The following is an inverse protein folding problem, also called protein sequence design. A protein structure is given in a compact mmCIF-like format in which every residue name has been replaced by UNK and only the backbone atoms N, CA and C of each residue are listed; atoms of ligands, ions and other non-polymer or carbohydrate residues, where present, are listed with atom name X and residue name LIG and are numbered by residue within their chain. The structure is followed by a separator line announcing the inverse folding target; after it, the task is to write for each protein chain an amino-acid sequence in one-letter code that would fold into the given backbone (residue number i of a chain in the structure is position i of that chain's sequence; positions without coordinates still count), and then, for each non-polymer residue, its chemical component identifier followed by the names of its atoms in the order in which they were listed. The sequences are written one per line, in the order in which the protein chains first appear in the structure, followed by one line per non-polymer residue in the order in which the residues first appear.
data_IF_244916188572
#
_entry.id   IF_244916188572
#
_cell.length_a   1.000
_cell.length_b   1.000
_cell.length_c   1.000
_cell.angle_alpha   90.00
_cell.angle_beta   90.00
_cell.angle_gamma   90.00
#
_symmetry.space_group_name_H-M   'P 1'
#
loop_
_entity.id
_entity.type
_entity.pdbx_description
1 polymer ?
#
# COMPACT_ATOMS: atom_id res chain seq x y z
N UNK A 1 -5.62 -39.62 17.31
CA UNK A 1 -6.34 -38.76 18.13
C UNK A 1 -5.13 -38.51 19.41
N UNK A 2 -4.19 -38.79 19.76
CA UNK A 2 -2.94 -38.29 20.05
C UNK A 2 -2.27 -36.90 19.18
N UNK A 3 -1.83 -36.81 17.94
CA UNK A 3 -1.44 -35.82 17.40
C UNK A 3 -2.47 -34.70 16.95
N UNK A 4 -3.26 -34.43 16.94
CA UNK A 4 -4.30 -33.82 17.13
C UNK A 4 -4.48 -32.85 18.62
N UNK A 5 -4.18 -33.99 19.48
CA UNK A 5 -4.82 -33.17 21.39
C UNK A 5 -3.33 -32.62 21.26
N UNK A 6 -1.95 -32.79 21.00
CA UNK A 6 -1.03 -32.54 20.79
C UNK A 6 -0.69 -30.98 20.23
N UNK A 7 -1.07 -30.91 19.27
CA UNK A 7 -0.94 -29.82 18.62
C UNK A 7 -1.77 -28.77 19.05
N UNK A 8 -2.90 -28.93 19.40
CA UNK A 8 -4.06 -27.99 20.11
C UNK A 8 -3.44 -27.57 21.62
N UNK A 9 -2.67 -28.07 21.84
CA UNK A 9 -2.25 -28.45 23.34
C UNK A 9 -1.03 -27.37 23.09
N UNK A 10 -0.45 -27.18 22.38
CA UNK A 10 0.78 -26.25 21.66
C UNK A 10 0.58 -25.01 21.39
N UNK A 11 -0.57 -24.87 20.28
CA UNK A 11 -1.76 -23.74 19.95
C UNK A 11 -2.01 -23.15 21.33
N UNK A 12 -2.51 -23.48 22.32
CA UNK A 12 -2.94 -22.68 23.40
C UNK A 12 -1.70 -22.30 24.62
N UNK A 13 -0.74 -23.05 24.35
CA UNK A 13 0.51 -22.49 25.51
C UNK A 13 1.04 -21.65 24.61
N UNK A 14 1.02 -21.69 23.07
CA UNK A 14 1.80 -20.27 22.14
C UNK A 14 0.49 -19.03 22.66
N UNK A 15 -0.50 -19.48 21.99
CA UNK A 15 -1.58 -17.88 22.58
C UNK A 15 -1.38 -17.30 24.53
N UNK A 16 -1.26 -18.73 25.23
CA UNK A 16 -0.86 -17.97 26.88
C UNK A 16 0.33 -17.13 26.79
N UNK A 17 1.18 -17.48 26.29
CA UNK A 17 2.58 -17.06 26.03
C UNK A 17 2.29 -15.83 25.32
N UNK A 18 1.87 -15.51 24.28
CA UNK A 18 1.91 -14.32 23.09
C UNK A 18 1.28 -13.06 23.92
N UNK A 19 -0.13 -13.77 24.74
CA UNK A 19 -0.46 -12.80 24.89
C UNK A 19 0.14 -12.20 26.68
N UNK A 20 0.60 -13.24 27.21
CA UNK A 20 1.92 -12.22 27.94
C UNK A 20 2.95 -11.00 27.64
N UNK A 21 3.28 -12.00 26.53
CA UNK A 21 4.34 -10.90 25.54
C UNK A 21 3.91 -9.01 25.63
N UNK A 22 2.06 -9.42 25.00
CA UNK A 22 1.33 -8.10 24.78
C UNK A 22 1.25 -7.23 25.99
N UNK A 23 0.81 -8.27 27.36
CA UNK A 23 0.39 -7.64 28.60
C UNK A 23 2.18 -6.77 28.96
N UNK A 24 3.56 -6.89 28.62
CA UNK A 24 4.56 -6.17 28.41
C UNK A 24 4.79 -5.19 27.89
N UNK A 25 4.64 -5.77 26.67
CA UNK A 25 4.73 -4.57 25.25
C UNK A 25 3.43 -4.60 24.23
N UNK A 26 2.51 -3.97 24.82
CA UNK A 26 0.74 -4.32 23.65
C UNK A 26 1.40 -3.68 22.47
N UNK A 27 2.22 -3.22 21.71
CA UNK A 27 3.05 -3.38 20.19
C UNK A 27 3.83 -3.95 19.45
N UNK A 28 4.01 -4.99 20.39
CA UNK A 28 4.90 -5.96 20.07
C UNK A 28 4.51 -6.92 18.70
N UNK A 29 5.11 -6.76 17.76
CA UNK A 29 5.00 -6.74 16.28
C UNK A 29 5.15 -8.16 16.29
N UNK A 30 6.00 -8.96 17.00
CA UNK A 30 6.08 -9.97 16.72
C UNK A 30 5.11 -11.14 17.40
N UNK A 31 5.08 -10.85 18.34
CA UNK A 31 3.70 -11.37 19.37
C UNK A 31 2.53 -11.11 18.44
N UNK A 32 2.22 -10.64 17.58
CA UNK A 32 0.90 -9.97 16.82
C UNK A 32 1.23 -11.15 15.59
N UNK A 33 2.63 -11.12 15.33
CA UNK A 33 2.65 -11.89 13.73
C UNK A 33 2.16 -13.33 14.21
N UNK A 34 2.86 -14.14 15.39
CA UNK A 34 2.93 -15.04 15.76
C UNK A 34 1.03 -15.62 16.31
N UNK A 35 0.62 -14.93 16.92
CA UNK A 35 -1.25 -14.62 16.98
C UNK A 35 -1.59 -15.08 16.03
N UNK A 36 -1.41 -14.46 14.94
CA UNK A 36 -2.08 -14.15 13.39
C UNK A 36 -1.42 -15.92 12.91
N UNK A 37 -0.01 -16.71 13.27
CA UNK A 37 -0.09 -18.02 12.64
C UNK A 37 -0.65 -18.90 13.93
N UNK A 38 -0.85 -18.46 14.63
CA UNK A 38 -2.04 -19.24 15.72
C UNK A 38 -3.41 -19.74 15.53
N UNK A 39 -3.80 -18.29 15.20
CA UNK A 39 -5.62 -18.22 14.34
C UNK A 39 -5.79 -18.55 13.28
N UNK A 40 -4.42 -18.59 12.20
CA UNK A 40 -4.13 -19.14 10.74
C UNK A 40 -4.54 -20.90 11.15
N UNK A 41 -3.71 -20.95 11.75
CA UNK A 41 -4.07 -22.84 12.32
C UNK A 41 -4.97 -23.41 13.02
N UNK A 42 -5.66 -22.73 13.87
CA UNK A 42 -7.08 -22.60 14.14
C UNK A 42 -8.68 -22.43 13.48
N UNK A 43 -7.91 -22.17 12.65
CA UNK A 43 -8.97 -21.75 11.39
C UNK A 43 -9.89 -20.50 11.28
N UNK A 44 -9.37 -19.52 12.47
CA UNK A 44 -10.05 -18.32 12.79
C UNK A 44 -9.58 -17.32 11.92
N UNK A 45 -10.52 -17.14 10.60
CA UNK A 45 -9.88 -15.96 9.99
C UNK A 45 -9.92 -14.63 10.26
N UNK A 46 -11.21 -13.86 11.38
CA UNK A 46 -11.28 -13.21 11.61
C UNK A 46 -10.31 -12.47 13.05
N UNK A 47 -9.48 -13.20 13.77
CA UNK A 47 -8.68 -12.77 14.51
C UNK A 47 -7.53 -13.37 13.98
N UNK A 48 -7.45 -13.95 13.12
CA UNK A 48 -5.82 -13.89 11.95
C UNK A 48 -5.83 -12.66 11.07
N UNK A 49 -6.97 -12.42 10.93
CA UNK A 49 -6.77 -10.89 9.94
C UNK A 49 -6.39 -10.09 10.76
N UNK A 50 -6.95 -9.82 11.88
CA UNK A 50 -6.85 -8.67 13.01
C UNK A 50 -5.70 -8.52 13.94
N UNK A 51 -4.73 -9.97 14.01
CA UNK A 51 -3.62 -9.58 14.79
C UNK A 51 -2.25 -9.70 13.30
N UNK A 52 -2.74 -9.95 12.36
CA UNK A 52 -1.57 -9.63 11.58
C UNK A 52 -1.71 -8.51 10.52
N UNK A 53 -2.85 -7.21 10.79
CA UNK A 53 -3.01 -5.92 10.26
C UNK A 53 -2.08 -5.51 11.74
N UNK A 54 -2.35 -5.74 13.31
CA UNK A 54 -1.68 -5.17 14.04
C UNK A 54 0.35 -5.65 13.90
N UNK A 55 0.29 -6.64 13.64
CA UNK A 55 1.68 -7.19 13.40
C UNK A 55 1.93 -5.95 12.31
N UNK A 56 1.25 -5.77 11.24
CA UNK A 56 2.04 -5.15 10.37
C UNK A 56 2.24 -3.95 10.63
N UNK A 57 1.38 -3.09 11.31
CA UNK A 57 0.85 -1.57 11.52
C UNK A 57 1.90 -1.45 12.77
N UNK A 58 2.18 -2.37 13.97
CA UNK A 58 3.23 -1.86 14.66
C UNK A 58 5.03 -2.35 14.63
N UNK A 59 4.97 -2.95 13.25
CA UNK A 59 6.59 -3.84 12.86
C UNK A 59 7.52 -2.53 12.57
N UNK A 60 8.08 -3.20 12.87
CA UNK A 60 9.43 -2.48 13.02
C UNK A 60 10.28 -2.17 11.56
N UNK A 61 10.97 -0.64 10.75
CA UNK A 61 10.96 -1.08 9.17
C UNK A 61 11.50 -2.62 8.21
N UNK A 62 12.40 -3.48 8.84
CA UNK A 62 13.22 -4.42 8.35
C UNK A 62 12.45 -5.13 8.73
N UNK A 63 11.03 -5.62 9.53
CA UNK A 63 9.93 -6.75 9.20
C UNK A 63 8.65 -6.44 8.57
N UNK A 64 8.86 -7.28 7.40
CA UNK A 64 8.26 -7.39 6.57
C UNK A 64 7.38 -8.62 6.62
N UNK A 65 6.48 -8.48 7.55
CA UNK A 65 5.19 -9.59 7.81
C UNK A 65 4.48 -9.90 6.46
N UNK A 66 4.21 -8.58 5.52
CA UNK A 66 3.77 -8.53 4.35
C UNK A 66 3.71 -9.92 3.55
N UNK A 67 5.51 -10.01 3.37
CA UNK A 67 5.86 -10.90 2.60
C UNK A 67 6.37 -11.77 3.18
N UNK A 68 6.63 -12.28 4.63
CA UNK A 68 6.59 -13.01 5.32
C UNK A 68 5.59 -13.86 5.08
N UNK A 69 4.48 -13.67 5.06
CA UNK A 69 3.00 -14.09 5.15
C UNK A 69 2.55 -14.80 3.99
N UNK A 70 3.29 -14.36 2.99
CA UNK A 70 3.02 -14.99 1.61
C UNK A 70 4.02 -16.22 1.42
N UNK A 71 4.86 -16.26 1.84
CA UNK A 71 5.56 -17.44 2.17
C UNK A 71 5.82 -18.73 3.38
N UNK A 72 4.82 -17.77 4.35
CA UNK A 72 4.41 -18.77 5.56
C UNK A 72 3.60 -19.90 5.28
N UNK A 73 3.82 -21.08 5.60
CA UNK A 73 3.01 -22.55 5.16
C UNK A 73 1.76 -22.45 6.34
N UNK A 74 1.63 -21.10 6.89
CA UNK A 74 0.29 -21.01 8.43
C UNK A 74 -0.62 -20.56 8.04
N UNK A 75 -0.15 -19.50 6.58
CA UNK A 75 -1.21 -19.07 5.74
C UNK A 75 -2.02 -19.43 4.47
N UNK A 76 -0.60 -20.61 4.42
CA UNK A 76 -1.11 -21.13 2.99
C UNK A 76 -3.08 -21.26 2.72
N UNK A 77 -3.46 -21.37 3.53
CA UNK A 77 -4.93 -21.97 3.42
C UNK A 77 -5.74 -20.64 2.71
N UNK A 78 -4.84 -19.55 3.32
CA UNK A 78 -5.57 -17.95 3.14
C UNK A 78 -4.39 -17.38 1.96
N UNK A 79 -3.94 -17.74 1.05
CA UNK A 79 -3.34 -17.38 -0.15
C UNK A 79 -3.94 -16.70 -1.17
N UNK A 80 -5.36 -17.76 -1.08
CA UNK A 80 -6.27 -17.18 -2.28
C UNK A 80 -7.21 -16.37 -1.87
N UNK A 81 -7.34 -16.05 -0.44
CA UNK A 81 -8.14 -15.71 0.21
C UNK A 81 -7.80 -13.65 0.09
N UNK A 82 -9.39 -13.47 -0.51
CA UNK A 82 -9.29 -11.56 -0.75
C UNK A 82 -8.61 -10.72 0.25
N UNK A 83 -9.45 -10.80 1.81
CA UNK A 83 -8.68 -10.07 2.42
C UNK A 83 -7.60 -10.27 3.15
N UNK A 84 -6.99 -11.40 3.52
CA UNK A 84 -5.70 -11.77 3.56
C UNK A 84 -4.59 -11.11 2.04
N UNK A 85 -5.12 -11.05 1.35
CA UNK A 85 -4.27 -10.70 -0.01
C UNK A 85 -4.38 -9.16 0.08
N UNK A 86 -5.47 -8.63 0.37
CA UNK A 86 -5.79 -6.69 0.45
C UNK A 86 -4.45 -6.82 1.77
N UNK A 87 -4.33 -7.39 2.91
CA UNK A 87 -3.75 -7.17 4.12
C UNK A 87 -2.21 -7.13 2.97
N UNK A 88 -1.76 -7.99 2.47
CA UNK A 88 -0.48 -8.28 2.22
C UNK A 88 -0.05 -7.42 1.09
N UNK A 89 -0.91 -6.95 0.21
CA UNK A 89 -0.27 -6.30 -1.11
C UNK A 89 -0.33 -5.07 -0.57
N UNK A 90 -0.78 -4.29 0.15
CA UNK A 90 -0.14 -2.79 1.28
C UNK A 90 -1.19 -1.77 0.04
N UNK A 91 -2.26 -2.23 -0.19
CA UNK A 91 -3.30 -1.27 -0.83
C UNK A 91 -4.07 -0.99 0.35
N UNK A 92 -4.67 0.35 0.50
CA UNK A 92 -5.28 0.88 1.71
C UNK A 92 -6.62 -0.11 1.93
N UNK A 93 -7.47 -0.03 2.86
CA UNK A 93 -8.43 -0.47 3.38
C UNK A 93 -9.83 -0.30 3.07
N UNK A 94 -9.77 1.85 3.06
CA UNK A 94 -10.73 2.30 2.15
C UNK A 94 -10.85 1.76 0.78
N UNK A 95 -12.61 1.61 0.22
CA UNK A 95 -12.62 0.57 -0.99
C UNK A 95 -12.20 1.01 -2.27
N UNK A 96 -12.56 2.67 -2.10
CA UNK A 96 -12.34 3.47 -3.15
C UNK A 96 -10.98 3.41 -3.55
N UNK A 97 -9.95 3.50 -2.53
CA UNK A 97 -8.60 3.73 -2.38
C UNK A 97 -7.98 2.40 -3.05
N UNK A 98 -8.53 1.41 -2.39
CA UNK A 98 -8.13 0.23 -2.66
C UNK A 98 -7.91 -0.25 -4.11
N UNK A 99 -9.50 -0.28 -4.76
CA UNK A 99 -9.41 -0.21 -6.21
C UNK A 99 -8.71 0.44 -7.05
N UNK A 100 -8.73 1.99 -6.70
CA UNK A 100 -7.91 3.02 -7.66
C UNK A 100 -6.18 1.70 -7.34
N UNK A 101 -5.82 2.06 -5.68
CA UNK A 101 -4.44 1.55 -6.18
C UNK A 101 -3.88 -0.26 -6.47
N UNK A 102 -4.96 -0.53 -7.11
CA UNK A 102 -5.02 -1.83 -7.89
C UNK A 102 -4.77 -2.06 -8.98
N UNK A 103 -5.64 -0.80 -9.53
CA UNK A 103 -5.00 -0.33 -11.12
C UNK A 103 -3.79 0.21 -11.58
N UNK A 104 -3.46 0.75 -10.02
CA UNK A 104 -2.14 1.18 -10.15
C UNK A 104 -0.60 0.05 -10.13
N UNK A 105 -1.48 -1.35 -9.50
CA UNK A 105 -0.09 -1.90 -9.18
C UNK A 105 -0.25 -2.78 -10.55
N UNK A 106 -1.29 -3.03 -11.24
CA UNK A 106 -1.85 -3.69 -12.13
C UNK A 106 -1.14 -2.94 -13.84
N UNK A 107 -0.72 -2.05 -13.22
CA UNK A 107 0.03 -1.17 -14.28
C UNK A 107 -0.77 -0.77 -15.24
N UNK A 108 -2.42 -0.58 -15.20
CA UNK A 108 -3.32 0.48 -15.62
C UNK A 108 -3.33 1.77 -15.77
N UNK A 109 -2.32 2.75 -16.61
CA UNK A 109 -1.80 4.14 -16.07
C UNK A 109 -3.98 4.64 -16.29
N UNK A 110 -4.36 4.17 -17.27
CA UNK A 110 -5.97 5.15 -17.78
C UNK A 110 -6.63 4.74 -16.61
N UNK A 111 -6.85 3.30 -16.31
CA UNK A 111 -7.75 3.29 -15.62
C UNK A 111 -7.87 3.62 -13.92
N UNK A 112 -6.21 3.33 -13.56
CA UNK A 112 -5.96 4.38 -12.54
C UNK A 112 -6.28 5.81 -12.44
N UNK A 113 -6.19 6.78 -13.46
CA UNK A 113 -6.69 8.19 -13.88
C UNK A 113 -8.07 8.24 -13.95
N UNK A 114 -8.95 7.63 -14.82
CA UNK A 114 -10.27 7.68 -15.10
C UNK A 114 -11.21 7.50 -13.38
N UNK A 115 -10.55 6.42 -12.70
CA UNK A 115 -10.94 6.54 -11.24
C UNK A 115 -10.86 7.31 -10.58
N UNK A 116 -9.34 7.75 -10.63
CA UNK A 116 -8.57 8.90 -9.57
C UNK A 116 -9.79 10.15 -9.78
N UNK A 117 -10.23 10.38 -11.47
CA UNK A 117 -10.99 11.57 -11.76
C UNK A 117 -12.40 11.36 -10.91
N UNK A 118 -12.95 10.06 -10.62
CA UNK A 118 -14.01 9.93 -9.94
C UNK A 118 -14.45 10.54 -8.72
N UNK A 119 -13.38 9.78 -7.94
CA UNK A 119 -12.75 9.98 -6.74
C UNK A 119 -12.37 10.88 -5.95
N UNK A 120 -12.00 12.08 -6.81
CA UNK A 120 -11.35 12.79 -6.58
C UNK A 120 -11.84 13.99 -5.25
N UNK A 121 -13.21 13.90 -5.24
CA UNK A 121 -14.49 14.69 -4.37
C UNK A 121 -14.81 13.42 -2.73
N UNK A 122 -14.49 12.46 -3.41
CA UNK A 122 -15.44 11.40 -2.43
C UNK A 122 -14.71 10.98 -1.12
N UNK A 123 -12.96 10.97 -1.28
CA UNK A 123 -12.12 10.29 -0.26
C UNK A 123 -11.58 10.75 0.38
N UNK A 124 -11.26 10.07 1.34
CA UNK A 124 -10.48 10.57 2.99
C UNK A 124 -8.89 10.83 2.86
N UNK A 125 -8.51 10.21 1.38
CA UNK A 125 -6.99 10.68 1.32
C UNK A 125 -6.97 11.12 -0.54
N UNK A 126 -7.52 12.09 -0.03
CA UNK A 126 -7.79 12.90 -1.61
C UNK A 126 -5.98 13.36 -2.19
N UNK A 127 -5.35 13.49 -1.39
CA UNK A 127 -3.56 13.39 -1.89
C UNK A 127 -3.23 12.49 -2.14
N UNK A 128 -3.38 11.26 -2.02
CA UNK A 128 -2.93 10.19 -2.59
C UNK A 128 -3.62 9.76 -3.62
N UNK A 129 -4.67 9.79 -3.95
CA UNK A 129 -5.94 10.14 -4.99
C UNK A 129 -4.84 10.96 -6.15
N UNK A 130 -4.63 12.06 -6.08
CA UNK A 130 -4.01 13.18 -7.16
C UNK A 130 -2.57 12.31 -7.11
N UNK A 131 -1.76 11.95 -6.53
CA UNK A 131 -0.40 11.29 -6.39
C UNK A 131 -0.53 9.89 -7.46
N UNK A 132 -1.11 9.28 -7.05
CA UNK A 132 -1.63 8.13 -7.66
C UNK A 132 -2.01 8.66 -9.32
N UNK A 133 -3.17 9.77 -9.55
CA UNK A 133 -3.16 9.88 -10.94
C UNK A 133 -2.23 10.66 -11.89
N UNK A 134 -1.03 11.40 -10.96
CA UNK A 134 -0.15 12.04 -11.34
C UNK A 134 1.24 10.99 -12.11
N UNK A 135 0.84 9.83 -11.05
CA UNK A 135 2.04 8.95 -11.44
C UNK A 135 1.49 7.58 -12.84
N UNK A 136 -0.06 7.79 -12.53
CA UNK A 136 -0.20 7.51 -14.11
C UNK A 136 -0.28 8.30 -15.00
N UNK A 137 -0.79 9.78 -15.09
CA UNK A 137 -0.38 10.40 -16.14
C UNK A 137 1.20 10.36 -16.53
N UNK A 138 1.96 10.33 -15.78
CA UNK A 138 3.29 10.24 -16.12
C UNK A 138 3.96 8.81 -16.92
N UNK A 139 2.94 7.78 -16.92
CA UNK A 139 3.21 6.46 -17.49
C UNK A 139 2.75 6.69 -18.95
N UNK A 140 1.66 7.31 -19.34
CA UNK A 140 1.15 7.90 -20.06
C UNK A 140 2.02 8.21 -21.37
N UNK A 141 2.80 9.95 -20.63
CA UNK A 141 3.17 10.31 -21.12
C UNK A 141 4.53 10.08 -21.38
N UNK A 142 4.73 9.01 -21.04
CA UNK A 142 6.48 8.04 -21.44
C UNK A 142 5.80 7.56 -22.49
N UNK A 143 4.74 6.56 -21.91
CA UNK A 143 4.66 5.50 -22.87
C UNK A 143 4.00 6.60 -24.82
N UNK A 144 3.37 7.34 -24.66
CA UNK A 144 3.30 8.30 -25.63
C UNK A 144 4.54 9.00 -26.52
N UNK A 145 5.42 9.36 -25.69
CA UNK A 145 6.72 9.75 -25.63
C UNK A 145 7.58 8.75 -26.80
N UNK A 146 7.49 7.35 -26.26
CA UNK A 146 7.93 6.19 -26.96
C UNK A 146 7.70 5.51 -28.02
N UNK A 147 6.13 5.81 -28.20
CA UNK A 147 5.28 5.20 -28.95
C UNK A 147 4.58 6.11 -30.07
N UNK A 148 4.12 7.13 -29.48
CA UNK A 148 3.26 7.66 -30.43
C UNK A 148 2.09 7.83 -30.66
N UNK A 149 1.96 7.70 -31.81
CA UNK A 149 0.18 7.56 -32.55
C UNK A 149 0.39 6.44 -32.23
N UNK A 150 0.83 5.28 -31.68
CA UNK A 150 0.47 3.72 -31.96
C UNK A 150 -0.01 3.65 -31.42
N UNK A 151 -0.44 4.42 -29.70
CA UNK A 151 -0.60 3.99 -28.17
C UNK A 151 -1.77 4.81 -27.97
N UNK A 152 -1.88 5.74 -28.88
CA UNK A 152 -2.78 6.90 -28.70
C UNK A 152 -4.60 6.37 -28.02
N UNK A 153 -5.03 5.42 -28.85
CA UNK A 153 -6.28 4.80 -28.86
C UNK A 153 -6.25 4.34 -27.41
N UNK A 154 -5.36 3.67 -26.41
CA UNK A 154 -5.18 3.36 -25.12
C UNK A 154 -5.45 3.95 -24.36
N UNK A 155 -5.77 5.31 -24.42
CA UNK A 155 -5.99 6.59 -23.73
C UNK A 155 -6.93 7.28 -24.74
N UNK A 156 -8.39 6.95 -24.95
CA UNK A 156 -9.09 7.70 -25.20
C UNK A 156 -9.14 8.47 -26.36
N UNK A 157 -8.18 7.81 -27.29
CA UNK A 157 -7.49 8.79 -28.31
C UNK A 157 -6.84 10.28 -27.81
N UNK A 158 -6.52 10.16 -26.92
CA UNK A 158 -6.07 11.73 -26.11
C UNK A 158 -4.39 12.01 -26.61
N UNK A 159 -4.32 13.24 -27.42
CA UNK A 159 -3.13 13.24 -27.57
C UNK A 159 -2.12 13.48 -26.77
N UNK A 160 -0.55 13.55 -26.73
CA UNK A 160 0.06 13.93 -25.81
C UNK A 160 0.09 15.48 -24.85
N UNK A 161 -0.59 16.13 -25.71
CA UNK A 161 -0.83 17.42 -25.35
C UNK A 161 -1.60 17.89 -24.22
N UNK A 162 -2.94 16.72 -24.23
CA UNK A 162 -3.82 16.61 -22.90
C UNK A 162 -3.29 16.12 -22.03
N UNK A 163 -2.42 15.29 -22.09
CA UNK A 163 -1.85 14.50 -20.83
C UNK A 163 -1.36 15.71 -20.24
N UNK A 164 -0.04 16.10 -20.81
CA UNK A 164 0.82 17.51 -20.62
C UNK A 164 -0.21 18.20 -19.92
N UNK A 165 -1.10 18.64 -20.41
CA UNK A 165 -2.06 20.27 -20.20
C UNK A 165 -2.40 19.14 -18.24
N UNK A 166 -3.02 17.74 -18.17
CA UNK A 166 -3.44 17.21 -17.11
C UNK A 166 -2.10 17.03 -16.03
N UNK A 167 -1.20 16.45 -16.06
CA UNK A 167 0.24 16.71 -15.19
C UNK A 167 0.16 18.38 -14.59
N UNK A 168 0.32 19.31 -15.71
CA UNK A 168 0.29 20.66 -14.73
C UNK A 168 -1.11 21.30 -14.06
N UNK A 169 -2.40 20.30 -14.54
CA UNK A 169 -3.83 20.92 -13.08
C UNK A 169 -3.10 19.81 -12.27
N UNK A 170 -3.22 18.82 -12.09
CA UNK A 170 -3.01 17.83 -11.14
C UNK A 170 -1.71 18.43 -10.50
N UNK A 171 -0.52 19.20 -10.79
CA UNK A 171 0.74 19.03 -10.26
C UNK A 171 0.02 20.42 -9.44
N UNK A 172 -0.70 21.66 -9.72
CA UNK A 172 -0.81 22.56 -9.01
C UNK A 172 -2.43 22.44 -8.04
N UNK A 173 -2.79 20.93 -8.03
CA UNK A 173 -3.63 21.20 -7.42
C UNK A 173 -2.65 20.23 -6.02
N UNK A 174 -1.82 19.53 -6.59
CA UNK A 174 -1.03 18.34 -5.32
C UNK A 174 -0.33 19.48 -4.77
N UNK A 175 -0.01 20.86 -5.18
CA UNK A 175 0.44 22.30 -4.28
C UNK A 175 -0.16 22.61 -3.80
N UNK A 176 -1.50 22.57 -3.82
CA UNK A 176 -2.70 23.24 -3.15
C UNK A 176 -3.23 22.77 -1.77
N UNK A 177 -2.84 21.31 -2.01
CA UNK A 177 -3.95 20.21 -0.88
C UNK A 177 -1.92 19.92 -0.11
N UNK A 178 -1.14 20.26 -0.14
CA UNK A 178 -0.08 20.34 0.71
C UNK A 178 0.17 21.69 0.72
N UNK A 179 -0.22 22.37 0.64
CA UNK A 179 0.05 23.72 1.42
C UNK A 179 -1.05 24.30 2.19
N UNK A 180 -2.10 23.03 2.20
CA UNK A 180 -3.28 23.06 2.95
C UNK A 180 -3.34 22.24 4.17
N UNK A 181 -1.98 21.39 3.99
CA UNK A 181 -1.82 20.53 5.33
C UNK A 181 -1.57 19.30 4.92
N UNK A 182 -2.79 18.82 4.05
CA UNK A 182 -2.36 17.59 3.44
C UNK A 182 -1.51 16.75 3.52
N UNK A 183 -1.45 14.96 3.61
CA UNK A 183 -0.67 14.41 3.67
C UNK A 183 -0.87 12.81 2.50
N UNK A 184 -0.31 12.61 1.93
CA UNK A 184 -0.87 11.19 0.99
C UNK A 184 -0.13 9.83 2.13
N UNK A 185 -0.77 9.72 2.97
CA UNK A 185 -0.38 8.89 3.79
C UNK A 185 -0.56 7.36 2.97
N UNK A 186 -1.84 7.02 2.33
CA UNK A 186 -2.16 5.85 1.21
C UNK A 186 -0.73 5.91 0.16
N UNK A 187 -0.64 6.58 -0.63
CA UNK A 187 1.21 6.82 -1.64
C UNK A 187 1.83 6.00 -0.77
N UNK A 188 2.57 6.85 -0.07
CA UNK A 188 3.50 5.97 1.00
C UNK A 188 3.65 5.13 1.51
N UNK A 189 2.59 4.43 2.09
CA UNK A 189 2.61 2.79 2.16
C UNK A 189 2.53 2.06 0.79
N UNK A 190 1.66 2.65 0.06
CA UNK A 190 1.82 1.82 -1.50
C UNK A 190 3.47 1.87 -2.09
N UNK A 191 4.16 2.31 -2.14
CA UNK A 191 5.64 3.14 -2.51
C UNK A 191 6.30 2.05 -1.65
N UNK A 192 6.48 1.53 -0.45
CA UNK A 192 7.31 0.93 -0.05
C UNK A 192 7.27 -0.30 -0.22
N UNK A 193 6.05 -1.13 -1.34
CA UNK A 193 6.42 -2.11 -1.96
C UNK A 193 7.36 -2.70 -2.71
N UNK A 194 8.20 -3.28 -2.60
CA UNK A 194 9.33 -4.09 -3.43
C UNK A 194 8.94 -4.41 -4.93
N UNK A 195 7.95 -5.13 -5.69
CA UNK A 195 7.39 -5.12 -6.47
C UNK A 195 7.10 -3.98 -7.25
N UNK A 196 6.86 -2.49 -6.65
CA UNK A 196 6.65 -1.41 -7.12
C UNK A 196 7.73 -1.11 -7.24
N UNK A 197 8.81 -1.41 -6.79
CA UNK A 197 10.18 -0.38 -6.72
C UNK A 197 10.77 -1.06 -8.05
N UNK A 198 10.24 -2.26 -7.77
CA UNK A 198 11.30 -3.35 -8.95
C UNK A 198 10.62 -3.30 -10.45
N UNK A 199 9.43 -2.88 -10.35
CA UNK A 199 8.51 -2.72 -11.68
C UNK A 199 8.58 -1.65 -12.39
N UNK A 200 8.85 -0.35 -12.05
CA UNK A 200 8.98 1.09 -12.24
C UNK A 200 10.29 1.78 -12.01
N UNK A 201 11.65 0.98 -11.82
CA UNK A 201 13.04 1.61 -12.39
C UNK A 201 13.94 2.64 -11.76
N UNK A 202 14.78 2.72 -11.74
CA UNK A 202 15.93 3.44 -10.85
C UNK A 202 16.14 4.86 -10.76
N UNK A 203 15.40 5.44 -11.70
CA UNK A 203 15.88 6.99 -12.36
C UNK A 203 14.37 8.03 -11.74
N UNK A 204 14.03 7.59 -11.90
CA UNK A 204 12.59 8.74 -11.57
C UNK A 204 11.69 8.56 -9.77
N UNK A 205 11.91 7.52 -9.23
CA UNK A 205 11.80 7.51 -7.97
C UNK A 205 12.46 7.84 -7.18
N UNK A 206 14.19 7.88 -7.71
CA UNK A 206 15.13 8.48 -6.68
C UNK A 206 15.15 9.78 -6.50
N UNK A 207 14.89 10.42 -7.21
CA UNK A 207 14.46 11.81 -7.40
C UNK A 207 13.58 12.06 -6.31
N UNK A 208 12.14 11.59 -6.53
CA UNK A 208 11.06 11.75 -6.33
C UNK A 208 10.72 11.18 -4.20
N UNK A 209 11.69 10.26 -4.01
CA UNK A 209 11.99 10.34 -2.40
C UNK A 209 13.06 11.29 -2.22
N UNK A 210 13.99 11.66 -2.79
CA UNK A 210 15.11 13.03 -2.72
C UNK A 210 14.30 13.82 -2.36
N UNK A 211 13.70 14.18 -3.26
CA UNK A 211 12.53 15.26 -3.34
C UNK A 211 11.31 15.61 -2.06
N UNK A 212 10.84 14.20 -1.72
CA UNK A 212 9.38 14.38 -0.70
C UNK A 212 10.06 14.29 0.73
N UNK A 213 11.50 13.63 0.56
CA UNK A 213 11.99 13.63 2.31
C UNK A 213 12.73 15.27 2.34
N UNK A 214 13.48 15.28 1.28
CA UNK A 214 13.41 17.26 1.64
C UNK A 214 12.82 18.04 1.69
N UNK A 215 11.76 18.00 1.00
CA UNK A 215 10.27 18.69 1.17
C UNK A 215 10.02 18.32 2.96
N UNK A 216 9.59 17.28 3.48
CA UNK A 216 9.05 16.84 4.69
C UNK A 216 10.18 17.75 5.84
N UNK A 217 11.58 17.59 5.50
CA UNK A 217 12.67 18.01 6.53
C UNK A 217 12.25 19.49 6.63
N UNK A 218 12.22 20.23 5.24
CA UNK A 218 12.00 21.38 5.47
C UNK A 218 10.84 21.98 5.98
N UNK A 219 9.85 21.32 6.26
CA UNK A 219 8.47 21.34 7.32
C UNK A 219 8.58 21.40 8.08
N UNK A 220 9.57 20.54 8.87
CA UNK A 220 9.48 20.21 10.28
C UNK A 220 10.46 21.24 10.95
N UNK A 221 11.09 21.96 9.81
CA UNK A 221 11.82 22.63 10.90
C UNK A 221 11.24 24.12 10.68
N UNK A 222 10.54 24.56 10.01
CA UNK A 222 9.39 25.48 10.08
C UNK A 222 8.42 25.45 11.17
N UNK A 223 8.38 24.69 11.35
CA UNK A 223 7.46 24.58 12.68
C UNK A 223 8.37 24.63 14.12
N UNK A 224 9.56 24.55 14.25
CA UNK A 224 10.15 24.76 15.49
C UNK A 224 11.00 25.99 15.32
N UNK A 225 10.91 26.99 14.39
CA UNK A 225 10.93 28.40 15.19
C UNK A 225 10.24 29.33 15.40
#
# INVERSE_FOLDING_TARGET
MGYSYLFQKDLNNAFLNLRKALAIDRKYSNAFYNLACVHALAGDKTEMLDCLEKAITWSEKYQDYRNLSLEDEHFSAYWQDFDFKSICDRLPTEPNLHELYKYLKNSSPYGTFTLGEELRDSATDELAIIEAMLFAVKLILKDLDEHGKENIYLYDDKPISFWKEKQKELENDRKDRINSGKKAMSFLVFLKNPIMILKNYSSLLMNWRKRFFNELRMYSNQVCE
#
